data_IF_429054238112
#
_entry.id   IF_429054238112
#
_cell.length_a   1.000
_cell.length_b   1.000
_cell.length_c   1.000
_cell.angle_alpha   90.00
_cell.angle_beta   90.00
_cell.angle_gamma   90.00
#
_symmetry.space_group_name_H-M   'P 1'
#
loop_
_entity.id
_entity.type
_entity.pdbx_description
1 polymer ?
#
# COMPACT_ATOMS: atom_id res chain seq x y z
N UNK A 1 -5.49 -5.74 1.22
CA UNK A 1 -4.58 -6.83 1.67
C UNK A 1 -3.24 -6.16 2.01
N UNK A 2 -2.55 -6.85 3.15
CA UNK A 2 -1.84 -6.51 3.04
C UNK A 2 -0.33 -6.27 2.79
N UNK A 3 0.03 -5.35 2.03
CA UNK A 3 1.53 -5.69 1.21
C UNK A 3 2.42 -6.74 1.01
N UNK A 4 2.36 -7.34 2.46
CA UNK A 4 3.48 -8.95 3.01
C UNK A 4 2.72 -9.87 2.52
N UNK A 5 1.56 -9.67 2.05
CA UNK A 5 0.34 -10.54 1.98
C UNK A 5 0.62 -11.28 0.41
N UNK A 6 1.01 -10.05 -0.41
CA UNK A 6 0.93 -10.49 -1.82
C UNK A 6 2.14 -11.26 -2.30
N UNK A 7 1.71 -12.00 -3.04
CA UNK A 7 2.32 -12.17 -4.85
C UNK A 7 2.48 -11.53 -5.78
N UNK A 8 3.80 -12.16 -6.38
CA UNK A 8 4.41 -11.32 -7.15
C UNK A 8 3.15 -10.83 -8.21
N UNK A 9 2.09 -11.78 -8.66
CA UNK A 9 0.92 -11.18 -9.46
C UNK A 9 0.61 -9.89 -8.55
N UNK A 10 0.10 -10.23 -7.16
CA UNK A 10 -0.35 -8.70 -6.88
C UNK A 10 0.61 -7.72 -7.11
N UNK A 11 1.71 -7.50 -6.55
CA UNK A 11 2.50 -6.52 -6.87
C UNK A 11 2.66 -5.74 -8.00
N UNK A 12 2.53 -6.81 -9.15
CA UNK A 12 2.72 -6.43 -10.61
C UNK A 12 1.37 -5.48 -11.04
N UNK A 13 0.18 -6.20 -10.55
CA UNK A 13 -1.61 -5.39 -10.92
C UNK A 13 -1.34 -4.12 -9.34
N UNK A 14 -0.52 -3.71 -8.98
CA UNK A 14 -0.80 -2.99 -7.61
C UNK A 14 0.44 -1.73 -8.40
N UNK A 15 1.87 -1.96 -9.15
CA UNK A 15 2.31 -1.13 -10.10
C UNK A 15 1.43 -0.63 -11.59
N UNK A 16 0.65 -1.43 -11.87
CA UNK A 16 -0.36 -0.88 -13.36
C UNK A 16 -1.28 -0.36 -12.83
N UNK A 17 -1.75 -0.45 -11.25
CA UNK A 17 -2.59 0.46 -10.83
C UNK A 17 -2.04 1.60 -10.39
N UNK A 18 -1.00 2.08 -9.81
CA UNK A 18 -0.09 3.16 -9.67
C UNK A 18 0.21 3.64 -11.31
N UNK A 19 0.18 3.03 -12.31
CA UNK A 19 0.83 3.41 -13.35
C UNK A 19 -0.24 4.08 -14.22
N UNK A 20 -1.40 3.78 -14.28
CA UNK A 20 -2.79 4.23 -14.55
C UNK A 20 -3.40 5.70 -13.70
N UNK A 21 -2.79 5.79 -11.97
CA UNK A 21 -3.65 6.26 -11.48
C UNK A 21 -2.79 7.75 -10.70
N UNK A 22 -1.79 7.79 -11.09
CA UNK A 22 -0.23 8.97 -11.13
C UNK A 22 0.08 8.91 -12.39
N UNK A 23 -0.39 8.56 -13.65
CA UNK A 23 0.22 8.64 -15.37
C UNK A 23 1.71 8.61 -15.45
N UNK A 24 1.65 7.26 -14.39
CA UNK A 24 3.55 6.76 -14.37
C UNK A 24 4.04 6.06 -16.01
N UNK A 25 5.04 6.89 -17.00
CA UNK A 25 4.84 6.62 -18.02
C UNK A 25 6.11 5.17 -18.03
N UNK A 26 6.06 4.06 -18.36
CA UNK A 26 7.19 3.70 -18.87
C UNK A 26 7.11 2.19 -17.42
N UNK A 27 6.91 2.11 -16.44
CA UNK A 27 6.81 1.01 -15.58
C UNK A 27 6.96 -0.44 -15.77
N UNK A 28 8.21 -0.81 -16.09
CA UNK A 28 8.13 -2.12 -16.57
C UNK A 28 8.38 -2.84 -15.28
N UNK A 29 6.91 -3.86 -15.31
CA UNK A 29 6.43 -4.43 -14.02
C UNK A 29 7.46 -5.24 -13.73
N UNK A 30 8.52 -6.05 -14.55
CA UNK A 30 9.10 -7.53 -14.59
C UNK A 30 10.52 -6.70 -13.91
N UNK A 31 10.80 -5.47 -13.64
CA UNK A 31 11.44 -4.97 -13.52
C UNK A 31 11.25 -5.30 -11.29
N UNK A 32 9.85 -5.62 -11.27
CA UNK A 32 9.91 -5.64 -9.33
C UNK A 32 9.45 -7.49 -9.65
N UNK A 33 9.73 -8.12 -10.41
CA UNK A 33 9.47 -9.89 -10.06
C UNK A 33 9.61 -10.68 -9.18
N UNK A 34 8.76 -9.90 -8.11
CA UNK A 34 9.40 -10.51 -6.46
C UNK A 34 7.86 -10.23 -5.67
N UNK A 35 7.64 -11.02 -4.54
CA UNK A 35 6.38 -10.96 -3.83
C UNK A 35 6.61 -9.86 -2.66
N UNK A 36 5.53 -9.38 -2.01
CA UNK A 36 5.47 -8.13 -1.40
C UNK A 36 6.09 -8.30 -0.25
N UNK A 37 6.84 -9.18 0.13
CA UNK A 37 8.17 -9.50 1.49
C UNK A 37 8.63 -8.62 0.91
N UNK A 38 9.27 -9.19 -0.46
CA UNK A 38 10.70 -8.76 -1.15
C UNK A 38 10.38 -7.17 -1.41
N UNK A 39 9.22 -6.91 -1.79
CA UNK A 39 8.97 -5.22 -2.16
C UNK A 39 9.21 -4.28 -1.00
N UNK A 40 8.69 -5.42 0.46
CA UNK A 40 9.13 -4.15 1.73
C UNK A 40 10.12 -3.93 1.95
N UNK A 41 11.33 -4.35 1.41
CA UNK A 41 12.60 -4.19 1.85
C UNK A 41 13.12 -3.51 1.01
N UNK A 42 12.16 -3.34 -0.26
CA UNK A 42 13.61 -1.77 -1.26
C UNK A 42 13.01 -0.72 -0.22
N UNK A 43 14.04 -0.48 -0.41
CA UNK A 43 14.68 1.37 -0.73
C UNK A 43 14.31 2.34 -1.37
N UNK A 44 13.87 3.49 -0.81
CA UNK A 44 14.04 4.79 -2.10
C UNK A 44 14.88 4.42 -3.20
N UNK A 45 15.57 4.51 -2.88
CA UNK A 45 16.75 3.99 -3.51
C UNK A 45 16.66 2.97 -4.93
N UNK A 46 16.51 2.29 -4.55
CA UNK A 46 15.94 0.99 -5.08
C UNK A 46 14.85 0.66 -6.27
N UNK A 47 13.94 1.43 -5.92
CA UNK A 47 13.32 2.07 -6.83
C UNK A 47 13.14 3.01 -7.61
N UNK A 48 13.91 4.04 -7.28
CA UNK A 48 14.66 4.93 -8.15
C UNK A 48 15.54 4.05 -9.28
N UNK A 49 16.40 3.39 -8.96
CA UNK A 49 16.74 2.25 -9.57
C UNK A 49 15.90 1.94 -10.60
N UNK A 50 15.20 1.32 -10.28
CA UNK A 50 14.31 0.39 -11.44
C UNK A 50 12.83 1.30 -11.99
N UNK A 51 12.88 2.24 -11.49
CA UNK A 51 11.95 2.94 -12.20
C UNK A 51 12.62 4.97 -11.76
N UNK A 52 13.79 5.14 -12.86
CA UNK A 52 14.53 6.80 -12.82
C UNK A 52 13.40 7.66 -13.08
N UNK A 53 12.70 7.48 -13.66
CA UNK A 53 11.59 9.07 -13.92
C UNK A 53 10.28 8.78 -12.39
N UNK A 54 10.29 8.12 -11.95
CA UNK A 54 9.00 8.25 -11.26
C UNK A 54 9.05 6.72 -9.64
N UNK A 55 10.23 6.09 -9.17
CA UNK A 55 10.57 5.66 -8.67
C UNK A 55 10.02 6.16 -7.20
N UNK A 56 10.34 7.27 -6.58
CA UNK A 56 10.10 7.95 -5.54
C UNK A 56 8.55 8.49 -5.59
N UNK A 57 7.71 8.28 -6.58
CA UNK A 57 6.54 8.56 -6.44
C UNK A 57 5.67 6.97 -6.09
N UNK A 58 6.36 5.89 -6.75
CA UNK A 58 5.93 4.62 -6.44
C UNK A 58 6.38 4.38 -4.39
N UNK A 59 7.24 4.59 -4.54
CA UNK A 59 7.99 4.06 -2.62
C UNK A 59 7.16 5.11 -2.16
N UNK A 60 6.81 6.40 -1.98
CA UNK A 60 5.99 7.22 -1.47
C UNK A 60 4.73 6.49 -1.65
N UNK A 61 4.14 5.85 -2.48
CA UNK A 61 2.35 5.33 -2.56
C UNK A 61 2.48 4.38 -1.90
N UNK A 62 3.62 3.56 -2.14
CA UNK A 62 3.58 2.16 -1.37
C UNK A 62 4.11 2.52 0.31
N UNK A 63 4.16 3.40 0.57
CA UNK A 63 4.79 3.62 2.39
C UNK A 63 3.18 4.49 2.73
N UNK A 64 2.84 5.03 1.65
CA UNK A 64 1.21 5.51 2.21
C UNK A 64 0.33 4.04 2.76
N UNK A 65 0.18 3.36 1.60
CA UNK A 65 -0.37 1.93 1.82
C UNK A 65 -0.24 1.01 2.72
N UNK A 66 1.52 1.34 3.37
CA UNK A 66 1.49 0.54 4.50
C UNK A 66 1.28 1.11 5.89
N UNK A 67 1.10 2.46 6.17
CA UNK A 67 0.43 3.55 7.12
C UNK A 67 -0.88 3.08 7.49
N UNK A 68 -1.25 3.56 6.64
CA UNK A 68 -2.79 2.74 6.14
C UNK A 68 -3.08 1.66 6.92
N UNK A 69 -2.69 0.49 6.67
CA UNK A 69 -2.51 -0.68 7.51
C UNK A 69 -2.63 -0.59 8.67
N UNK A 70 -1.00 -0.01 9.18
CA UNK A 70 -0.89 0.27 10.14
C UNK A 70 -1.65 1.14 11.50
N UNK A 71 -2.30 1.74 10.84
CA UNK A 71 -3.50 2.69 11.29
C UNK A 71 -4.42 2.18 11.39
N UNK A 72 -5.08 1.49 10.79
CA UNK A 72 -6.51 0.27 10.48
C UNK A 72 -6.05 -0.62 11.66
N UNK A 73 -4.86 -1.08 11.61
CA UNK A 73 -4.71 -2.05 12.42
C UNK A 73 -4.40 -1.73 13.76
N UNK A 74 -3.60 -0.62 14.44
CA UNK A 74 -3.67 0.00 15.85
C UNK A 74 -5.36 0.18 16.14
N UNK A 75 -6.33 1.08 15.20
CA UNK A 75 -7.29 1.53 15.68
C UNK A 75 -8.46 -0.35 15.77
N UNK A 76 -7.93 -0.91 15.30
CA UNK A 76 -9.28 -2.36 15.56
C UNK A 76 -8.33 -3.14 16.65
N UNK A 77 -7.03 -2.47 17.50
CA UNK A 77 -6.47 -3.45 18.46
C UNK A 77 -6.88 -1.96 19.66
N UNK A 78 -7.17 -0.59 19.41
CA UNK A 78 -7.44 0.34 20.36
C UNK A 78 -8.39 -0.59 21.11
N UNK A 79 -8.37 0.19 22.40
CA UNK A 79 -9.44 -0.37 23.45
C UNK A 79 -10.56 0.71 23.40
N UNK A 80 -10.40 1.75 22.47
CA UNK A 80 -11.61 3.01 22.21
C UNK A 80 -12.43 2.28 21.16
N UNK A 81 -11.98 1.67 19.93
CA UNK A 81 -12.45 0.78 18.66
C UNK A 81 -13.58 0.09 19.27
N UNK A 82 -13.63 -0.22 20.38
CA UNK A 82 -14.66 -1.25 21.16
C UNK A 82 -15.86 -0.11 21.28
N UNK A 83 -15.45 1.18 21.09
CA UNK A 83 -16.69 2.26 21.80
C UNK A 83 -17.54 2.69 20.68
N UNK A 84 -17.72 2.16 19.65
CA UNK A 84 -18.87 3.14 18.89
C UNK A 84 -20.46 2.93 19.79
N UNK A 85 -20.20 4.68 20.12
CA UNK A 85 -21.72 5.17 19.54
C UNK A 85 -22.73 4.23 20.38
N UNK A 86 -23.18 4.58 21.09
CA UNK A 86 -24.64 3.71 21.37
C UNK A 86 -25.68 4.66 20.42
N UNK A 87 -26.53 4.89 19.47
CA UNK A 87 -26.99 6.11 18.59
C UNK A 87 -28.69 5.77 19.92
N UNK A 88 -28.87 6.30 20.41
CA UNK A 88 -29.94 7.06 21.42
C UNK A 88 -30.85 7.03 20.40
N UNK A 89 -31.60 5.93 20.41
CA UNK A 89 -32.91 5.54 19.14
C UNK A 89 -34.21 6.63 19.94
N UNK A 90 -34.61 6.53 19.74
CA UNK A 90 -35.66 7.83 20.18
C UNK A 90 -37.08 6.34 20.23
N UNK A 91 -37.01 6.16 21.57
CA UNK A 91 -38.57 4.83 22.03
C UNK A 91 -39.53 5.97 21.89
N UNK A 92 -41.28 4.91 21.03
CA UNK A 92 -41.52 5.59 20.59
C UNK A 92 -42.44 6.06 21.21
#
# INVERSE_FOLDING_TARGET
>A
RHPALWSAREVKAWLQFCSAEFDLKQINVENFDMNGKALLLLTRMDFMERVPQSGDVLFNAFQHLQNQDKICHELLQSPLASCTFVPILPQP
#
